data_IF_446321548404
#
_entry.id   IF_446321548404
#
_cell.length_a   1.000
_cell.length_b   1.000
_cell.length_c   1.000
_cell.angle_alpha   90.00
_cell.angle_beta   90.00
_cell.angle_gamma   90.00
#
_symmetry.space_group_name_H-M   'P 1'
#
loop_
_entity.id
_entity.type
_entity.pdbx_description
1 polymer ?
#
# COMPACT_ATOMS: atom_id res chain seq x y z
N UNK A 1 -21.73 2.30 -22.03
CA UNK A 1 -22.13 0.89 -22.25
C UNK A 1 -21.43 0.26 -21.80
N UNK A 2 -22.05 -0.49 -20.42
CA UNK A 2 -21.34 -1.39 -19.33
C UNK A 2 -20.75 -3.00 -20.13
N UNK A 3 -19.54 -2.42 -20.90
CA UNK A 3 -19.49 -3.80 -21.36
C UNK A 3 -18.88 -4.86 -20.30
N UNK A 4 -19.70 -5.91 -20.33
CA UNK A 4 -19.26 -7.21 -19.74
C UNK A 4 -18.18 -7.73 -19.55
N UNK A 5 -17.22 -7.81 -19.01
CA UNK A 5 -15.53 -8.46 -18.96
C UNK A 5 -15.74 -10.16 -19.66
N UNK A 6 -14.78 -10.40 -20.57
CA UNK A 6 -14.84 -11.60 -20.72
C UNK A 6 -13.68 -12.66 -20.14
N UNK A 7 -13.75 -12.04 -18.90
CA UNK A 7 -12.36 -12.56 -17.75
C UNK A 7 -13.22 -14.22 -16.96
N UNK A 8 -12.56 -14.98 -16.75
CA UNK A 8 -12.97 -15.82 -16.22
C UNK A 8 -13.58 -15.34 -14.93
N UNK A 9 -14.77 -15.86 -14.32
CA UNK A 9 -15.37 -15.49 -13.07
C UNK A 9 -14.49 -15.24 -11.25
N UNK A 10 -13.36 -16.43 -11.35
CA UNK A 10 -12.46 -16.22 -10.77
C UNK A 10 -11.32 -15.38 -10.38
N UNK A 11 -10.76 -14.93 -12.04
CA UNK A 11 -10.26 -13.65 -12.26
C UNK A 11 -11.02 -12.29 -12.26
N UNK A 12 -12.16 -12.20 -12.13
CA UNK A 12 -12.92 -11.00 -11.96
C UNK A 12 -13.53 -11.19 -10.45
N UNK A 13 -13.07 -11.88 -9.95
CA UNK A 13 -13.67 -11.84 -7.78
C UNK A 13 -12.29 -11.05 -7.89
N UNK A 14 -10.78 -12.08 -8.59
CA UNK A 14 -9.67 -10.85 -7.81
C UNK A 14 -9.53 -9.94 -8.27
N UNK A 15 -10.06 -9.71 -9.46
CA UNK A 15 -9.78 -7.89 -9.95
C UNK A 15 -11.03 -6.88 -8.92
N UNK A 16 -11.78 -7.46 -9.02
CA UNK A 16 -12.47 -6.70 -7.64
C UNK A 16 -11.77 -6.53 -6.08
N UNK A 17 -11.10 -7.62 -5.59
CA UNK A 17 -10.18 -7.23 -4.98
C UNK A 17 -8.82 -5.97 -4.38
N UNK A 18 -8.43 -6.78 -5.82
CA UNK A 18 -7.40 -6.04 -5.87
C UNK A 18 -7.73 -4.57 -6.38
N UNK A 19 -8.13 -4.33 -7.09
CA UNK A 19 -9.04 -3.13 -7.91
C UNK A 19 -9.48 -2.35 -6.82
N UNK A 20 -9.90 -2.73 -5.71
CA UNK A 20 -11.61 -1.50 -4.87
C UNK A 20 -10.97 0.05 -4.48
N UNK A 21 -11.12 0.74 -4.67
CA UNK A 21 -10.87 2.18 -4.25
C UNK A 21 -11.29 2.43 -3.12
N UNK A 22 -12.48 1.72 -2.61
CA UNK A 22 -12.96 1.85 -0.94
C UNK A 22 -11.75 0.94 -0.14
N UNK A 23 -11.43 -0.21 -0.62
CA UNK A 23 -10.25 -0.51 0.55
C UNK A 23 -8.83 0.41 0.33
N UNK A 24 -8.52 1.15 -0.76
CA UNK A 24 -7.40 2.11 -0.94
C UNK A 24 -8.21 3.37 0.28
N UNK A 25 -9.10 3.97 -0.29
CA UNK A 25 -9.58 5.05 0.60
C UNK A 25 -9.48 4.45 2.42
N UNK A 26 -9.75 3.23 2.50
CA UNK A 26 -9.61 3.22 3.86
C UNK A 26 -8.44 2.94 4.50
N UNK A 27 -7.24 2.25 3.56
CA UNK A 27 -5.84 2.56 3.59
C UNK A 27 -5.61 3.60 4.34
N UNK A 28 -5.62 4.17 3.32
CA UNK A 28 -5.26 5.70 3.26
C UNK A 28 -5.66 6.41 4.64
N UNK A 29 -6.86 6.51 4.92
CA UNK A 29 -7.45 6.74 6.52
C UNK A 29 -6.87 6.24 7.50
N UNK A 30 -6.51 5.36 7.70
CA UNK A 30 -5.86 4.59 8.41
C UNK A 30 -4.17 4.93 8.96
N UNK A 31 -3.58 5.10 7.72
CA UNK A 31 -2.04 5.72 8.05
C UNK A 31 -1.64 7.33 8.29
N UNK A 32 -2.75 8.23 9.08
CA UNK A 32 -2.60 9.20 8.99
C UNK A 32 -1.97 10.26 8.58
N UNK A 33 -2.35 10.26 7.25
CA UNK A 33 -1.74 11.38 6.16
C UNK A 33 -2.80 11.97 5.94
N UNK A 34 -2.87 13.28 5.37
CA UNK A 34 -3.74 13.90 5.25
C UNK A 34 -4.20 14.24 3.77
N UNK A 35 -5.00 13.18 3.07
CA UNK A 35 -5.09 13.60 1.85
C UNK A 35 -6.52 14.69 0.91
N UNK A 36 -6.83 15.37 1.90
CA UNK A 36 -7.06 16.22 1.62
C UNK A 36 -6.47 17.95 1.17
N UNK A 37 -5.09 17.60 1.88
CA UNK A 37 -3.98 18.66 1.60
C UNK A 37 -3.43 17.90 0.19
N UNK A 38 -2.61 17.14 0.31
CA UNK A 38 -2.13 16.18 -0.72
C UNK A 38 -2.73 15.26 -1.54
N UNK A 39 -3.77 15.08 -2.59
CA UNK A 39 -4.08 13.95 -2.77
C UNK A 39 -3.35 13.15 -3.55
N UNK A 40 -3.74 11.39 -3.15
CA UNK A 40 -3.16 10.44 -3.79
C UNK A 40 -2.19 11.02 -5.26
N UNK A 41 -3.19 11.49 -6.03
CA UNK A 41 -2.94 11.23 -7.39
C UNK A 41 -1.77 12.66 -7.60
N UNK A 42 -1.89 13.51 -6.90
CA UNK A 42 -0.41 15.31 -6.81
C UNK A 42 0.09 14.27 -6.01
N UNK A 43 0.19 13.15 -5.26
CA UNK A 43 1.52 13.17 -4.47
C UNK A 43 2.86 12.63 -5.24
N UNK A 44 3.72 13.00 -5.22
CA UNK A 44 4.84 13.01 -6.04
C UNK A 44 6.21 11.85 -5.50
N UNK A 45 6.55 11.14 -6.04
CA UNK A 45 7.49 10.43 -6.08
C UNK A 45 8.76 11.30 -5.30
N UNK A 46 9.17 12.59 -6.33
CA UNK A 46 9.79 13.41 -5.25
C UNK A 46 9.43 13.49 -4.07
N UNK A 47 8.58 14.16 -3.91
CA UNK A 47 8.07 14.15 -2.48
C UNK A 47 7.55 13.24 -1.27
N UNK A 48 7.70 12.17 -2.00
CA UNK A 48 7.89 10.87 -0.98
C UNK A 48 9.47 10.86 -0.70
N UNK A 49 10.63 10.88 -1.62
CA UNK A 49 11.72 10.92 -1.57
C UNK A 49 12.63 11.93 -0.69
N UNK A 50 12.03 13.16 -0.78
CA UNK A 50 12.25 14.23 0.46
C UNK A 50 11.91 14.12 1.68
N UNK A 51 10.42 13.32 1.62
CA UNK A 51 10.48 12.66 3.23
C UNK A 51 10.97 11.51 3.71
N UNK A 52 11.68 10.86 3.15
CA UNK A 52 12.49 9.98 3.09
C UNK A 52 14.04 10.17 3.76
N UNK A 53 14.50 11.31 2.70
CA UNK A 53 15.70 12.34 2.99
C UNK A 53 15.33 12.94 4.60
N UNK A 54 14.55 13.31 4.64
CA UNK A 54 14.61 14.26 6.05
C UNK A 54 14.50 12.79 7.55
N UNK A 55 13.62 11.55 6.84
CA UNK A 55 14.16 10.70 8.46
C UNK A 55 15.19 10.23 8.65
N UNK A 56 15.66 9.98 7.22
CA UNK A 56 17.50 9.50 6.92
C UNK A 56 18.10 10.34 7.86
N UNK A 57 18.13 11.28 8.22
CA UNK A 57 18.81 12.50 8.42
C UNK A 57 18.65 12.69 9.95
N UNK A 58 17.23 12.32 10.58
CA UNK A 58 16.64 12.17 11.86
C UNK A 58 17.44 10.82 12.43
N UNK A 59 17.48 9.54 11.48
CA UNK A 59 18.08 8.26 11.86
C UNK A 59 19.73 8.54 12.44
N UNK A 60 20.51 9.65 11.97
CA UNK A 60 22.01 9.93 11.83
C UNK A 60 21.92 10.51 13.03
N UNK A 61 20.81 11.51 13.65
CA UNK A 61 21.42 12.58 14.56
C UNK A 61 21.02 11.35 16.40
N UNK A 62 19.76 10.45 16.09
CA UNK A 62 19.63 9.64 17.51
C UNK A 62 20.67 9.06 17.53
N UNK A 63 21.65 7.95 17.14
CA UNK A 63 22.53 7.43 17.89
C UNK A 63 23.91 8.42 18.84
N UNK A 64 23.89 9.97 18.60
CA UNK A 64 25.01 10.73 18.87
C UNK A 64 24.48 11.35 19.65
N UNK A 65 23.11 11.64 20.78
CA UNK A 65 23.23 11.67 22.26
C UNK A 65 23.23 12.91 22.29
N UNK A 66 23.75 14.08 21.64
CA UNK A 66 23.72 15.36 21.61
C UNK A 66 23.17 16.26 20.75
N UNK A 67 22.12 15.61 20.61
CA UNK A 67 21.56 17.00 19.23
C UNK A 67 20.19 17.50 19.92
N UNK A 68 20.30 18.85 20.05
CA UNK A 68 19.34 19.57 20.46
C UNK A 68 17.97 19.51 20.25
N UNK A 69 16.94 19.30 21.31
CA UNK A 69 15.38 19.37 20.82
C UNK A 69 14.97 19.64 19.65
N UNK A 70 15.67 21.23 19.08
CA UNK A 70 15.42 22.30 18.35
C UNK A 70 15.93 21.53 16.80
N UNK A 71 16.67 20.94 16.83
CA UNK A 71 16.58 19.88 15.37
C UNK A 71 16.10 18.72 15.49
N UNK A 72 15.56 18.12 16.52
CA UNK A 72 14.59 17.09 16.12
C UNK A 72 13.21 17.77 15.98
N UNK A 73 12.92 18.95 16.25
CA UNK A 73 11.07 19.19 16.55
C UNK A 73 12.05 20.17 14.70
N UNK A 74 12.37 20.87 14.15
CA UNK A 74 12.85 21.18 12.73
C UNK A 74 12.68 20.11 11.98
N UNK A 75 13.41 19.22 11.93
CA UNK A 75 13.48 18.39 11.14
C UNK A 75 12.09 17.69 11.35
N UNK A 76 11.42 17.16 12.05
CA UNK A 76 10.09 16.64 11.89
C UNK A 76 8.63 17.27 11.32
N UNK A 77 8.48 18.64 11.69
CA UNK A 77 7.88 19.79 10.66
C UNK A 77 8.26 19.59 9.36
N UNK A 78 9.68 19.56 8.99
CA UNK A 78 10.61 19.71 7.44
C UNK A 78 9.18 18.43 6.53
N UNK A 79 9.57 17.20 7.53
CA UNK A 79 8.87 15.82 6.86
C UNK A 79 7.40 16.33 7.32
N UNK A 80 6.50 16.61 8.03
CA UNK A 80 5.06 17.23 8.39
C UNK A 80 5.42 18.04 7.21
N UNK A 81 5.84 18.51 6.66
CA UNK A 81 5.91 19.49 5.35
C UNK A 81 5.74 19.19 3.88
N UNK A 82 6.87 18.05 3.75
CA UNK A 82 6.75 17.77 2.57
C UNK A 82 5.71 16.39 2.58
N UNK A 83 4.95 15.42 4.18
CA UNK A 83 4.30 14.85 4.12
C UNK A 83 2.74 15.05 4.77
N UNK A 84 1.91 15.72 4.17
CA UNK A 84 0.92 16.09 5.02
C UNK A 84 0.49 14.81 6.16
N UNK A 85 0.03 15.47 7.36
CA UNK A 85 -0.38 14.83 8.40
C UNK A 85 -1.97 15.30 9.02
N UNK A 86 -3.05 14.31 9.40
CA UNK A 86 -3.95 15.00 9.84
C UNK A 86 -3.75 15.60 11.36
N UNK A 87 -4.33 17.08 11.33
CA UNK A 87 -3.84 17.57 12.29
C UNK A 87 -3.14 18.80 12.10
N UNK A 88 -2.89 19.61 13.19
CA UNK A 88 -2.43 20.59 13.39
C UNK A 88 -0.74 20.68 13.05
N UNK A 89 0.79 21.03 12.86
CA UNK A 89 1.68 20.88 12.87
C UNK A 89 2.22 21.06 14.18
N UNK A 90 1.97 21.92 14.56
CA UNK A 90 2.44 22.53 16.18
C UNK A 90 2.17 21.34 17.16
N UNK A 91 0.48 20.72 17.10
CA UNK A 91 0.35 19.45 17.74
C UNK A 91 0.92 18.08 17.54
N UNK A 92 1.59 18.09 16.07
CA UNK A 92 2.62 16.42 15.74
C UNK A 92 3.18 16.51 16.58
N UNK A 93 3.51 15.15 16.87
CA UNK A 93 4.88 14.39 17.40
C UNK A 93 5.96 14.44 16.86
N UNK A 94 7.22 15.26 17.81
CA UNK A 94 8.40 15.09 17.74
C UNK A 94 8.88 13.82 17.04
N UNK A 95 9.57 13.43 15.95
CA UNK A 95 10.60 12.12 15.53
C UNK A 95 11.43 11.57 16.01
N UNK A 96 11.53 11.65 17.82
CA UNK A 96 12.89 11.89 18.28
C UNK A 96 13.56 10.54 18.74
N UNK A 97 12.48 9.52 18.18
CA UNK A 97 13.20 7.58 18.21
C UNK A 97 13.20 7.33 17.51
N UNK A 98 13.97 5.86 17.24
CA UNK A 98 14.63 4.90 16.15
C UNK A 98 12.90 4.27 15.63
N UNK A 99 12.09 3.96 16.33
CA UNK A 99 11.15 3.48 16.67
C UNK A 99 10.15 4.39 15.70
N UNK A 100 9.65 6.12 15.78
CA UNK A 100 9.29 6.85 15.63
C UNK A 100 9.96 6.56 14.14
N UNK A 101 10.93 6.84 13.50
CA UNK A 101 11.90 6.99 12.13
C UNK A 101 11.38 5.78 11.45
N UNK A 102 11.04 4.27 11.96
CA UNK A 102 10.91 2.89 11.32
C UNK A 102 9.52 3.44 10.85
N UNK A 103 8.28 3.62 12.03
CA UNK A 103 7.08 3.71 11.56
C UNK A 103 6.69 4.66 10.27
N UNK A 104 7.33 5.72 10.39
CA UNK A 104 7.45 7.18 9.30
C UNK A 104 8.15 6.34 7.93
N UNK A 105 9.04 5.64 7.79
CA UNK A 105 9.55 5.18 7.13
C UNK A 105 8.65 4.25 6.13
N UNK A 106 7.74 3.00 6.71
CA UNK A 106 6.24 2.45 6.41
C UNK A 106 5.22 3.14 5.76
N UNK A 107 5.36 3.94 6.76
CA UNK A 107 3.87 5.06 6.15
C UNK A 107 4.32 5.16 4.99
N UNK A 108 5.88 5.47 4.37
CA UNK A 108 6.40 6.35 3.04
C UNK A 108 5.97 5.12 1.85
N UNK A 109 6.75 4.07 2.55
CA UNK A 109 6.68 2.94 1.16
C UNK A 109 5.17 2.37 1.54
N UNK A 110 4.14 2.71 2.08
CA UNK A 110 2.90 2.20 2.07
C UNK A 110 2.22 3.74 1.39
N UNK A 111 2.27 4.44 1.26
CA UNK A 111 2.17 5.57 0.25
C UNK A 111 2.46 5.67 -0.99
N UNK A 112 3.88 4.96 -1.30
CA UNK A 112 4.00 4.81 -2.67
C UNK A 112 3.73 3.84 -3.17
N UNK A 113 2.99 2.73 -2.78
CA UNK A 113 2.79 1.48 -2.89
C UNK A 113 1.09 1.77 -3.75
N UNK A 114 0.86 2.27 -2.37
CA UNK A 114 -1.11 2.91 -2.46
C UNK A 114 -0.93 3.88 -3.71
N UNK A 115 -0.15 4.80 -3.95
CA UNK A 115 -0.13 5.73 -5.27
C UNK A 115 0.12 5.21 -6.70
N UNK A 116 0.78 4.39 -6.55
CA UNK A 116 1.02 3.22 -7.84
C UNK A 116 -0.01 2.71 -8.21
N UNK A 117 -0.53 1.90 -6.83
CA UNK A 117 -2.09 1.39 -7.42
C UNK A 117 -3.26 1.97 -8.04
N UNK A 118 -3.76 3.53 -7.46
CA UNK A 118 -4.48 4.14 -7.43
C UNK A 118 -3.97 5.08 -9.17
N UNK A 119 -2.79 5.29 -9.32
CA UNK A 119 -2.51 5.64 -11.01
C UNK A 119 -3.19 4.86 -12.12
N UNK A 120 -2.53 2.82 -11.74
CA UNK A 120 -3.22 2.41 -12.21
C UNK A 120 -4.84 2.03 -12.31
N UNK A 121 -5.27 2.47 -11.45
CA UNK A 121 -6.85 2.94 -11.34
C UNK A 121 -7.37 3.76 -12.18
N UNK A 122 -6.98 5.56 -11.97
CA UNK A 122 -7.30 6.31 -12.93
C UNK A 122 -6.72 6.77 -14.02
N UNK A 123 -5.74 6.31 -14.47
CA UNK A 123 -5.33 6.13 -15.77
C UNK A 123 -6.62 6.41 -16.55
N UNK A 124 -7.31 7.15 -17.23
CA UNK A 124 -7.92 6.75 -18.39
C UNK A 124 -7.88 6.11 -19.33
N UNK A 125 -8.59 5.45 -19.38
CA UNK A 125 -8.84 4.63 -20.89
C UNK A 125 -9.97 4.88 -22.07
N UNK A 126 -9.24 5.11 -23.06
CA UNK A 126 -10.10 5.15 -24.43
C UNK A 126 -10.15 4.04 -24.83
N UNK A 127 -10.31 3.23 -24.27
CA UNK A 127 -10.24 1.56 -24.99
C UNK A 127 -11.95 1.24 -25.29
N UNK A 128 -11.67 0.50 -25.67
CA UNK A 128 -13.13 -0.62 -26.36
C UNK A 128 -13.16 -1.47 -25.57
N UNK A 129 -12.50 -1.92 -24.17
CA UNK A 129 -12.77 -2.95 -23.35
C UNK A 129 -13.15 -2.75 -21.91
N UNK A 130 -13.69 -3.53 -21.39
CA UNK A 130 -14.06 -3.18 -19.80
C UNK A 130 -13.22 -2.91 -18.97
N UNK A 131 -13.75 -1.81 -17.88
CA UNK A 131 -12.74 -1.13 -17.16
C UNK A 131 -11.73 -2.42 -16.15
N UNK A 132 -12.52 -3.36 -15.83
CA UNK A 132 -12.06 -4.52 -15.31
C UNK A 132 -10.63 -5.50 -16.08
N UNK A 133 -10.81 -5.81 -17.61
CA UNK A 133 -10.31 -5.98 -18.41
C UNK A 133 -8.68 -4.97 -18.80
N UNK A 134 -9.15 -3.80 -18.59
CA UNK A 134 -7.92 -3.04 -18.70
C UNK A 134 -7.14 -2.97 -17.44
N UNK A 135 -7.96 -2.81 -16.10
CA UNK A 135 -7.05 -3.01 -14.83
C UNK A 135 -6.15 -4.41 -14.87
N UNK A 136 -6.87 -5.47 -15.71
CA UNK A 136 -6.69 -6.43 -15.92
C UNK A 136 -4.95 -6.55 -16.36
N UNK A 137 -4.88 -6.30 -17.76
CA UNK A 137 -3.59 -5.93 -18.68
C UNK A 137 -2.53 -5.03 -17.94
N UNK A 138 -3.44 -4.11 -17.10
CA UNK A 138 -1.92 -3.40 -16.37
C UNK A 138 -1.48 -4.40 -15.41
N UNK A 139 -1.40 -5.13 -15.51
CA UNK A 139 -1.05 -6.10 -14.18
C UNK A 139 0.38 -6.99 -14.66
N UNK A 140 0.48 -6.81 -16.11
CA UNK A 140 1.05 -7.15 -17.01
C UNK A 140 1.19 -8.97 -16.71
N UNK A 141 0.59 -9.51 -16.50
CA UNK A 141 0.75 -10.73 -15.84
C UNK A 141 -0.57 -11.43 -16.18
N UNK A 142 -0.34 -13.21 -16.83
CA UNK A 142 -1.29 -14.14 -17.15
C UNK A 142 -1.43 -14.64 -15.61
N UNK A 143 -3.04 -14.57 -15.14
CA UNK A 143 -3.41 -14.99 -14.13
C UNK A 143 -4.48 -16.37 -14.84
N UNK A 144 -4.80 -17.44 -14.31
CA UNK A 144 -5.91 -18.27 -14.54
C UNK A 144 -5.96 -19.36 -13.26
N UNK A 145 -7.09 -19.91 -12.94
CA UNK A 145 -7.41 -20.92 -11.89
C UNK A 145 -6.72 -22.33 -12.31
N UNK A 146 -6.47 -22.63 -11.54
CA UNK A 146 -5.59 -24.04 -11.04
C UNK A 146 -6.64 -25.16 -10.86
N UNK A 147 -6.71 -26.74 -12.30
CA UNK A 147 -7.43 -27.46 -11.70
C UNK A 147 -7.34 -28.07 -10.29
N UNK A 148 -8.66 -27.81 -9.88
CA UNK A 148 -8.62 -28.94 -8.01
C UNK A 148 -8.48 -30.02 -8.38
N UNK A 149 -8.60 -31.12 -9.47
CA UNK A 149 -8.01 -32.14 -9.89
C UNK A 149 -6.03 -32.45 -10.27
N UNK A 150 -5.59 -31.08 -10.55
CA UNK A 150 -4.30 -31.31 -10.35
C UNK A 150 -3.73 -31.58 -9.52
N UNK A 151 -2.31 -31.80 -9.66
CA UNK A 151 -1.32 -32.31 -8.68
C UNK A 151 -0.64 -31.51 -8.18
N UNK A 152 -0.36 -30.03 -8.89
CA UNK A 152 -0.16 -28.78 -8.16
C UNK A 152 -1.08 -27.78 -7.47
N UNK A 153 -2.41 -28.09 -7.49
CA UNK A 153 -3.25 -27.77 -6.59
C UNK A 153 -3.82 -28.81 -5.28
N UNK A 154 -3.56 -29.64 -5.34
CA UNK A 154 -3.61 -30.53 -4.49
C UNK A 154 -2.43 -30.07 -3.60
N UNK A 155 -0.66 -30.56 -4.30
CA UNK A 155 -0.12 -29.83 -2.99
C UNK A 155 0.14 -28.75 -2.35
N UNK A 156 -0.89 -27.61 -3.14
CA UNK A 156 -0.76 -25.91 -2.13
C UNK A 156 -1.80 -26.32 -1.39
N UNK A 157 -2.74 -26.83 -1.56
CA UNK A 157 -3.90 -27.19 -1.00
C UNK A 157 -3.71 -28.09 0.86
N UNK A 158 -2.42 -29.12 0.32
CA UNK A 158 -2.04 -29.55 1.59
C UNK A 158 -0.96 -28.70 2.17
N UNK A 159 -0.26 -27.83 1.74
CA UNK A 159 0.83 -27.07 2.40
C UNK A 159 -0.17 -26.37 3.10
N UNK A 160 -1.43 -25.46 2.81
CA UNK A 160 -2.02 -24.63 3.15
C UNK A 160 -2.62 -25.08 4.51
N UNK A 161 -2.96 -26.23 4.41
CA UNK A 161 -2.94 -26.74 6.26
C UNK A 161 -2.13 -27.38 7.07
N UNK A 162 -1.06 -27.86 6.76
CA UNK A 162 -0.02 -28.62 7.22
C UNK A 162 0.76 -27.67 8.40
N UNK A 163 0.61 -26.18 7.90
CA UNK A 163 2.03 -25.73 8.16
C UNK A 163 1.24 -23.95 8.94
N UNK A 164 0.13 -24.20 9.55
CA UNK A 164 -0.07 -23.20 10.17
C UNK A 164 0.27 -23.31 12.24
N UNK A 165 0.47 -22.27 12.30
CA UNK A 165 1.65 -22.58 13.53
C UNK A 165 0.48 -22.58 15.15
N UNK A 166 1.10 -23.05 15.81
CA UNK A 166 0.59 -23.21 16.70
C UNK A 166 -0.32 -21.79 17.35
N UNK A 167 0.57 -21.25 17.22
CA UNK A 167 0.55 -19.88 18.01
C UNK A 167 -0.61 -18.73 17.24
N UNK A 168 -0.67 -19.31 16.17
CA UNK A 168 -1.75 -18.52 15.48
C UNK A 168 -3.55 -19.35 15.72
N UNK A 169 -4.14 -18.05 16.06
CA UNK A 169 -5.62 -18.66 16.83
C UNK A 169 -6.68 -18.74 15.38
N UNK A 170 -6.19 -17.66 14.27
CA UNK A 170 -7.26 -17.75 13.30
C UNK A 170 -7.55 -19.03 12.12
N UNK A 171 -8.15 -19.26 12.19
CA UNK A 171 -8.31 -20.09 10.89
C UNK A 171 -8.68 -19.82 9.57
N UNK A 172 -8.22 -20.37 8.24
CA UNK A 172 -8.48 -19.47 7.20
C UNK A 172 -8.87 -20.54 6.13
N UNK A 173 -9.86 -20.40 5.29
CA UNK A 173 -10.43 -21.57 4.31
C UNK A 173 -9.32 -20.68 2.91
N UNK A 174 -9.48 -22.13 1.76
CA UNK A 174 -8.65 -21.46 0.36
C UNK A 174 -9.56 -21.26 -0.41
N UNK A 175 -10.21 -20.13 -0.94
CA UNK A 175 -11.37 -19.73 -1.93
C UNK A 175 -11.20 -19.88 -3.00
N UNK A 176 -9.79 -19.80 -3.78
CA UNK A 176 -9.06 -19.77 -4.72
C UNK A 176 -7.94 -19.97 -5.26
N UNK A 177 -6.81 -20.95 -6.05
CA UNK A 177 -5.61 -21.24 -6.00
C UNK A 177 -5.90 -20.42 -7.59
N UNK A 178 -4.55 -19.85 -7.75
CA UNK A 178 -4.40 -19.26 -9.10
C UNK A 178 -3.07 -19.46 -9.47
N UNK A 179 -2.44 -19.07 -10.95
CA UNK A 179 -1.26 -19.71 -11.75
C UNK A 179 -1.05 -18.57 -12.04
#
# INVERSE_FOLDING_TARGET
MNMQSSLPAAIQRLMILLFNINVINMTIADINYDASKLPLGVLSQEQISKGAEVLYELSRYIPKGKVSQSKFKELSNMFYTYIPHKGDIKTLKILDSLKDITEKIVMLYNLQNIHISYNVLVDKMEEPISRMESCYSRLDTEIYSLDPDSSEYKQIMRYSKTNKSEIHTFDFEVDEVCK
#
